data_IF_254408213324
#
_entry.id   IF_254408213324
#
_cell.length_a   1.000
_cell.length_b   1.000
_cell.length_c   1.000
_cell.angle_alpha   90.00
_cell.angle_beta   90.00
_cell.angle_gamma   90.00
#
_symmetry.space_group_name_H-M   'P 1'
#
loop_
_entity.id
_entity.type
_entity.pdbx_description
1 polymer ?
#
# COMPACT_ATOMS: atom_id res chain seq x y z
N UNK A 1 5.31 -10.29 -16.18
CA UNK A 1 4.16 -9.43 -15.67
C UNK A 1 4.51 -8.12 -15.41
N UNK A 2 3.75 -7.63 -16.83
CA UNK A 2 4.60 -6.08 -16.79
C UNK A 2 3.65 -5.34 -15.51
N UNK A 3 4.11 -4.61 -15.02
CA UNK A 3 4.20 -3.39 -14.25
C UNK A 3 2.96 -2.79 -14.08
N UNK A 4 2.72 -2.18 -13.00
CA UNK A 4 1.51 -1.40 -13.60
C UNK A 4 1.78 -0.24 -13.94
N UNK A 5 0.95 0.43 -15.59
CA UNK A 5 1.61 1.41 -15.88
C UNK A 5 1.40 2.55 -15.09
N UNK A 6 2.27 3.17 -14.71
CA UNK A 6 2.59 3.89 -13.69
C UNK A 6 2.29 5.68 -14.94
N UNK A 7 1.28 6.45 -13.96
CA UNK A 7 0.98 7.73 -15.02
C UNK A 7 2.16 8.16 -15.95
N UNK A 8 1.63 8.58 -17.34
CA UNK A 8 2.95 8.67 -18.41
C UNK A 8 2.76 10.46 -18.35
N UNK A 9 1.36 10.86 -17.50
CA UNK A 9 1.82 12.63 -17.73
C UNK A 9 2.26 12.97 -16.97
N UNK A 10 2.83 12.13 -16.45
CA UNK A 10 3.62 13.21 -14.90
C UNK A 10 3.11 14.10 -13.97
N UNK A 11 1.89 14.19 -14.33
CA UNK A 11 0.98 14.75 -13.41
C UNK A 11 0.91 14.55 -11.84
N UNK A 12 0.95 14.96 -10.79
CA UNK A 12 1.21 14.46 -9.55
C UNK A 12 -0.10 14.23 -8.84
N UNK A 13 -0.35 13.11 -8.61
CA UNK A 13 -1.78 12.56 -8.35
C UNK A 13 -1.70 13.20 -6.52
N UNK A 14 -2.35 14.28 -6.48
CA UNK A 14 -2.09 15.14 -4.90
C UNK A 14 -3.10 14.56 -3.95
N UNK A 15 -4.28 13.92 -4.44
CA UNK A 15 -5.12 13.10 -3.65
C UNK A 15 -4.30 11.64 -2.99
N UNK A 16 -3.78 10.97 -3.95
CA UNK A 16 -2.64 10.07 -3.67
C UNK A 16 -2.14 10.55 -2.21
N UNK A 17 -1.47 11.26 -2.98
CA UNK A 17 0.12 11.72 -1.89
C UNK A 17 -0.71 12.17 -0.37
N UNK A 18 -1.42 13.00 -0.59
CA UNK A 18 -2.59 13.56 0.60
C UNK A 18 -2.89 12.13 1.40
N UNK A 19 -3.22 11.17 1.13
CA UNK A 19 -3.69 9.71 1.23
C UNK A 19 -2.38 9.07 1.84
N UNK A 20 -1.08 9.36 1.55
CA UNK A 20 -0.08 8.65 1.87
C UNK A 20 0.45 9.05 2.94
N UNK A 21 0.60 10.60 3.02
CA UNK A 21 0.46 11.49 4.30
C UNK A 21 -0.07 11.35 5.04
N UNK A 22 -1.29 11.34 5.23
CA UNK A 22 -2.42 11.06 6.33
C UNK A 22 -2.56 9.95 7.38
N UNK A 23 -1.44 8.91 6.60
CA UNK A 23 -1.28 7.91 7.34
C UNK A 23 -0.19 7.88 8.53
N UNK A 24 -0.57 7.70 10.02
CA UNK A 24 0.03 7.12 10.93
C UNK A 24 1.04 6.19 10.96
N UNK A 25 2.23 6.74 11.39
CA UNK A 25 3.09 5.46 11.90
C UNK A 25 2.79 4.08 13.12
N UNK A 26 2.62 3.33 12.38
CA UNK A 26 2.34 2.28 13.64
C UNK A 26 3.52 0.78 13.48
N UNK A 27 4.20 0.84 14.06
CA UNK A 27 5.53 -0.05 14.57
C UNK A 27 4.62 -1.12 14.54
N UNK A 28 4.72 -2.29 14.57
CA UNK A 28 4.58 -3.43 14.17
C UNK A 28 5.31 -4.78 13.99
N UNK A 29 4.96 -6.30 14.80
CA UNK A 29 5.78 -7.20 14.44
C UNK A 29 4.93 -8.04 13.49
N UNK A 30 3.75 -8.23 13.54
CA UNK A 30 3.15 -8.63 12.51
C UNK A 30 1.90 -7.98 11.80
N UNK A 31 1.49 -7.98 10.41
CA UNK A 31 0.16 -7.38 9.57
C UNK A 31 -1.09 -7.87 10.39
N UNK A 32 -0.82 -9.04 11.32
CA UNK A 32 -2.30 -9.20 11.98
C UNK A 32 -2.45 -8.16 12.78
N UNK A 33 -1.50 -7.48 13.70
CA UNK A 33 -1.13 -6.70 14.89
C UNK A 33 -2.04 -5.85 14.60
N UNK A 34 -2.42 -4.87 13.24
CA UNK A 34 -3.62 -4.03 12.53
C UNK A 34 -4.86 -4.62 11.99
N UNK A 35 -5.63 -3.86 12.83
CA UNK A 35 -6.67 -4.36 12.14
C UNK A 35 -7.05 -3.73 10.77
N UNK A 36 -8.06 -4.26 10.04
CA UNK A 36 -8.33 -4.26 9.10
C UNK A 36 -8.76 -2.56 8.10
N UNK A 37 -9.47 -1.82 9.07
CA UNK A 37 -9.91 -0.57 8.82
C UNK A 37 -8.38 0.26 8.94
N UNK A 38 -7.57 -0.20 10.30
CA UNK A 38 -6.20 0.52 10.47
C UNK A 38 -5.57 0.39 9.28
N UNK A 39 -5.30 -0.37 8.36
CA UNK A 39 -4.12 -0.25 7.16
C UNK A 39 -4.39 0.61 6.36
N UNK A 40 -5.88 1.25 6.81
CA UNK A 40 -6.42 2.51 5.04
C UNK A 40 -5.85 3.32 6.46
N UNK A 41 -5.34 3.64 7.83
CA UNK A 41 -4.91 4.74 8.65
C UNK A 41 -3.70 4.65 8.36
N UNK A 42 -3.15 3.64 8.43
CA UNK A 42 -1.88 3.64 9.55
C UNK A 42 -0.39 3.06 8.27
N UNK A 43 0.52 3.44 8.75
CA UNK A 43 1.31 2.66 7.42
C UNK A 43 2.19 1.98 8.63
N UNK A 44 2.63 0.70 7.77
CA UNK A 44 3.03 -0.48 8.65
C UNK A 44 3.35 -1.18 8.05
N UNK A 45 5.06 -1.86 8.70
CA UNK A 45 5.49 -2.82 7.90
C UNK A 45 5.90 -3.53 8.66
N UNK A 46 5.45 -5.14 8.74
CA UNK A 46 5.47 -5.96 9.29
C UNK A 46 7.19 -6.78 9.84
N UNK A 47 7.62 -6.46 11.42
CA UNK A 47 8.77 -6.63 11.79
C UNK A 47 9.59 -5.60 11.51
N UNK A 48 8.98 -4.46 11.29
CA UNK A 48 9.48 -3.22 11.56
C UNK A 48 8.92 -2.66 12.83
N UNK A 49 9.87 -2.50 14.34
CA UNK A 49 9.42 -2.17 15.28
C UNK A 49 9.91 -0.82 15.76
N UNK A 50 10.80 -0.25 15.02
CA UNK A 50 12.19 0.80 14.95
C UNK A 50 11.12 2.11 14.30
N UNK A 51 10.89 3.10 14.49
CA UNK A 51 9.32 4.42 14.49
C UNK A 51 10.58 5.51 13.63
N UNK A 52 11.54 5.52 13.73
CA UNK A 52 12.34 6.14 12.79
C UNK A 52 12.82 5.33 11.70
N UNK A 53 12.84 4.06 11.52
CA UNK A 53 13.14 3.59 10.37
C UNK A 53 11.42 3.26 9.60
N UNK A 54 10.86 2.86 10.29
CA UNK A 54 9.26 3.20 9.85
C UNK A 54 9.21 4.59 9.26
N UNK A 55 9.40 5.17 9.73
CA UNK A 55 9.40 7.17 9.20
C UNK A 55 10.18 6.98 7.75
N UNK A 56 11.15 6.58 7.78
CA UNK A 56 11.96 6.74 6.65
C UNK A 56 11.25 5.99 5.47
N UNK A 57 10.83 4.48 5.67
CA UNK A 57 10.29 3.96 4.87
C UNK A 57 9.60 4.53 3.82
N UNK A 58 8.53 5.16 5.20
CA UNK A 58 7.29 6.16 4.61
C UNK A 58 7.60 7.31 4.00
N UNK A 59 8.60 8.03 3.82
CA UNK A 59 9.35 8.96 3.10
C UNK A 59 9.59 8.74 1.86
N UNK A 60 10.10 7.50 1.65
CA UNK A 60 10.68 6.94 0.72
C UNK A 60 9.79 6.60 -0.14
N UNK A 61 8.90 6.61 0.48
CA UNK A 61 7.14 5.65 -0.65
C UNK A 61 6.74 7.06 -1.30
N UNK A 62 6.85 8.41 0.00
CA UNK A 62 6.17 9.12 -0.61
C UNK A 62 6.64 10.14 -1.77
N UNK A 63 8.00 9.96 -1.17
CA UNK A 63 8.68 10.46 -3.05
C UNK A 63 8.89 9.98 -4.19
N UNK A 64 8.88 8.49 -3.97
CA UNK A 64 8.77 7.87 -5.11
C UNK A 64 7.13 7.71 -5.95
N UNK A 65 6.27 8.54 -4.96
CA UNK A 65 4.75 8.78 -5.50
C UNK A 65 4.85 9.92 -5.87
N UNK A 66 5.53 11.15 -5.10
CA UNK A 66 5.51 12.42 -5.87
C UNK A 66 6.16 12.38 -6.47
N UNK A 67 7.40 11.66 -7.01
CA UNK A 67 8.32 11.69 -8.33
C UNK A 67 8.24 10.82 -9.46
N UNK A 68 7.31 9.65 -9.19
CA UNK A 68 7.17 9.17 -10.00
C UNK A 68 8.15 7.94 -10.51
N UNK A 69 8.96 7.78 -9.23
CA UNK A 69 9.92 7.06 -9.49
C UNK A 69 9.79 5.14 -9.69
N UNK A 70 11.00 4.58 -10.55
CA UNK A 70 10.80 3.24 -10.66
C UNK A 70 11.56 2.47 -9.31
N UNK A 71 10.34 1.01 -9.18
CA UNK A 71 11.05 0.52 -8.03
C UNK A 71 12.26 0.43 -7.79
N UNK A 72 13.25 0.22 -8.80
CA UNK A 72 14.70 0.09 -8.54
C UNK A 72 15.29 1.08 -8.47
N UNK A 73 15.21 2.32 -8.60
CA UNK A 73 15.40 3.96 -7.65
C UNK A 73 15.02 3.98 -6.39
N UNK A 74 13.83 3.38 -6.00
CA UNK A 74 13.41 3.44 -4.50
C UNK A 74 14.01 2.57 -3.64
N UNK A 75 14.55 1.18 -4.40
CA UNK A 75 15.11 0.06 -3.80
C UNK A 75 16.68 0.71 -3.28
N UNK A 76 17.23 0.99 -4.53
CA UNK A 76 18.70 1.60 -4.67
C UNK A 76 19.01 2.87 -3.38
N UNK A 77 17.88 3.70 -3.38
CA UNK A 77 17.98 4.66 -2.27
C UNK A 77 17.93 4.05 -0.67
N UNK A 78 16.74 2.89 -0.36
CA UNK A 78 16.17 2.88 0.83
C UNK A 78 16.86 1.57 1.31
N UNK A 79 17.59 0.10 0.20
CA UNK A 79 18.39 -0.66 0.50
C UNK A 79 19.25 -0.52 1.42
N UNK A 80 20.57 0.82 1.05
CA UNK A 80 21.83 0.95 2.33
C UNK A 80 21.48 1.07 3.25
N UNK A 81 20.55 2.02 3.64
CA UNK A 81 20.06 2.69 5.05
C UNK A 81 18.98 1.46 5.77
N UNK A 82 18.71 0.73 5.20
CA UNK A 82 17.98 -0.44 5.75
C UNK A 82 19.01 -1.58 6.03
N UNK A 83 20.10 -1.60 5.46
CA UNK A 83 21.52 -2.38 5.95
C UNK A 83 22.19 -1.95 6.99
N UNK A 84 22.23 -0.54 7.00
CA UNK A 84 22.92 -0.44 8.25
C UNK A 84 22.20 -0.21 9.67
N UNK A 85 20.94 -0.35 9.63
CA UNK A 85 19.73 -0.47 10.76
C UNK A 85 19.75 -1.86 10.79
N UNK A 86 20.30 -2.90 10.28
CA UNK A 86 20.30 -4.44 10.55
C UNK A 86 18.62 -4.89 9.81
N UNK A 87 18.20 -4.55 9.41
CA UNK A 87 16.51 -4.46 9.09
C UNK A 87 17.31 -5.04 7.77
N UNK A 88 17.91 -6.65 7.68
CA UNK A 88 18.36 -6.90 5.86
C UNK A 88 18.63 -8.37 6.36
N UNK A 89 18.01 -9.22 5.56
CA UNK A 89 18.38 -10.73 5.65
C UNK A 89 17.12 -11.21 6.71
N UNK A 90 18.19 -12.35 7.40
CA UNK A 90 17.23 -13.40 8.07
C UNK A 90 18.14 -13.29 9.28
N UNK A 91 17.14 -12.88 10.31
CA UNK A 91 17.33 -12.42 11.75
C UNK A 91 16.75 -13.22 12.69
N UNK A 92 17.80 -13.81 13.64
CA UNK A 92 16.40 -14.23 15.48
C UNK A 92 15.91 -12.95 15.92
N UNK A 93 14.51 -13.35 16.10
CA UNK A 93 14.10 -12.25 16.99
C UNK A 93 12.83 -12.86 17.76
N UNK A 94 12.89 -12.59 18.78
CA UNK A 94 11.65 -12.55 19.63
C UNK A 94 10.17 -12.13 19.62
N UNK A 95 9.14 -13.26 18.97
CA UNK A 95 8.02 -12.57 19.40
C UNK A 95 7.43 -11.73 20.44
N UNK A 96 7.37 -10.54 20.41
CA UNK A 96 6.63 -10.16 21.60
C UNK A 96 5.12 -10.63 22.12
N UNK A 97 4.55 -11.61 21.24
CA UNK A 97 3.19 -12.12 21.55
C UNK A 97 3.35 -13.72 22.34
N UNK A 98 4.49 -14.03 21.75
CA UNK A 98 4.63 -15.52 22.27
C UNK A 98 5.82 -15.87 23.39
N UNK A 99 7.02 -14.65 22.99
CA UNK A 99 7.80 -14.84 23.93
C UNK A 99 9.23 -15.78 23.16
N UNK A 100 8.87 -16.21 22.07
CA UNK A 100 9.70 -17.71 21.00
C UNK A 100 10.42 -17.00 20.03
N UNK A 101 11.53 -17.47 20.26
CA UNK A 101 12.58 -17.19 18.84
C UNK A 101 12.50 -17.79 17.66
N UNK A 102 12.49 -17.02 16.71
CA UNK A 102 11.77 -17.40 15.69
C UNK A 102 12.85 -16.82 14.83
N UNK A 103 13.91 -17.62 13.52
CA UNK A 103 14.13 -16.96 12.65
C UNK A 103 13.45 -16.27 11.83
N UNK A 104 13.59 -14.88 11.28
CA UNK A 104 12.84 -14.56 10.72
C UNK A 104 13.16 -13.54 9.81
N UNK A 105 12.65 -13.32 8.30
CA UNK A 105 13.30 -12.60 7.31
C UNK A 105 12.89 -10.95 7.21
N UNK A 106 13.55 -10.30 7.69
CA UNK A 106 13.76 -8.86 7.61
C UNK A 106 13.45 -8.44 6.64
N UNK A 107 14.26 -7.20 5.83
CA UNK A 107 14.50 -6.87 4.60
C UNK A 107 15.17 -8.05 3.02
N UNK A 108 14.14 -7.79 2.46
CA UNK A 108 14.63 -8.18 0.48
C UNK A 108 14.05 -7.32 0.07
N UNK A 109 14.59 -7.71 -1.21
CA UNK A 109 14.36 -6.94 -2.53
C UNK A 109 12.66 -8.07 -2.76
N UNK A 110 12.82 -8.73 -2.80
CA UNK A 110 10.76 -9.22 -2.46
C UNK A 110 10.00 -8.25 -1.74
N UNK A 111 10.68 -8.05 -0.35
CA UNK A 111 9.68 -7.32 0.51
C UNK A 111 9.77 -5.96 0.70
N UNK A 112 10.94 -5.65 -0.30
CA UNK A 112 10.98 -3.94 -0.59
C UNK A 112 9.74 -3.90 -1.80
N UNK A 113 9.40 -4.66 -2.77
CA UNK A 113 8.69 -4.59 -3.81
C UNK A 113 7.72 -4.51 -3.43
N UNK A 114 7.24 -5.70 -2.38
CA UNK A 114 5.67 -5.92 -1.54
C UNK A 114 5.30 -4.20 -1.38
N UNK A 115 6.10 -3.73 -0.58
CA UNK A 115 5.91 -2.52 0.46
C UNK A 115 5.77 -1.30 -0.85
N UNK A 116 6.57 -1.40 -1.36
CA UNK A 116 6.50 -0.19 -2.53
C UNK A 116 4.78 -0.63 -3.44
N UNK A 117 4.90 -1.59 -4.20
CA UNK A 117 3.61 -2.20 -5.04
C UNK A 117 2.55 -2.07 -4.51
N UNK A 118 2.38 -2.39 -3.11
CA UNK A 118 0.79 -1.90 -1.92
C UNK A 118 1.06 -0.82 -1.91
N UNK A 119 1.43 0.06 -1.43
CA UNK A 119 1.19 1.32 -0.84
C UNK A 119 1.31 2.49 -2.24
N UNK A 120 1.75 2.18 -3.31
CA UNK A 120 1.60 3.12 -4.86
C UNK A 120 0.31 2.51 -5.30
N UNK A 121 -0.22 0.70 -5.31
CA UNK A 121 -1.73 0.56 -5.72
C UNK A 121 -2.95 1.22 -4.76
N UNK A 122 -2.96 1.19 -3.87
CA UNK A 122 -3.19 1.42 -2.53
C UNK A 122 -3.52 3.17 -2.49
N UNK A 123 -2.45 4.10 -2.85
CA UNK A 123 -2.48 5.18 -2.66
C UNK A 123 -3.31 5.90 -4.19
N UNK A 124 -3.02 5.23 -5.32
CA UNK A 124 -3.70 5.27 -6.52
C UNK A 124 -5.41 5.12 -6.41
N UNK A 125 -5.68 4.34 -5.82
CA UNK A 125 -6.84 3.64 -5.74
C UNK A 125 -7.58 4.95 -4.82
N UNK A 126 -6.99 5.90 -3.70
CA UNK A 126 -7.68 6.36 -2.83
C UNK A 126 -7.60 8.24 -3.31
N UNK A 127 -7.06 8.26 -4.50
CA UNK A 127 -7.25 9.26 -5.30
C UNK A 127 -7.74 8.60 -6.51
N UNK A 128 -8.29 7.87 -6.76
CA UNK A 128 -8.97 7.42 -7.69
C UNK A 128 -10.45 7.43 -7.51
N UNK A 129 -10.49 7.14 -5.92
CA UNK A 129 -11.60 7.48 -5.13
C UNK A 129 -11.88 8.51 -4.69
N UNK A 130 -11.23 9.47 -4.68
CA UNK A 130 -11.78 10.74 -4.58
C UNK A 130 -12.21 11.73 -5.66
N UNK A 131 -11.39 11.63 -6.72
CA UNK A 131 -11.74 12.27 -7.99
C UNK A 131 -13.21 11.63 -8.42
N UNK A 132 -13.95 10.17 -8.19
CA UNK A 132 -15.19 9.66 -8.05
C UNK A 132 -15.71 10.26 -7.49
N UNK A 133 -15.92 11.12 -6.46
CA UNK A 133 -16.62 11.27 -5.22
C UNK A 133 -16.43 12.84 -5.46
N UNK A 134 -15.93 13.69 -6.25
CA UNK A 134 -15.61 15.22 -6.38
C UNK A 134 -16.94 15.18 -7.86
N UNK A 135 -16.71 13.87 -8.32
CA UNK A 135 -17.19 14.24 -10.14
C UNK A 135 -18.97 13.44 -9.25
N UNK A 136 -19.26 13.24 -9.11
CA UNK A 136 -20.47 11.94 -8.35
C UNK A 136 -21.68 12.85 -9.07
N UNK A 137 -21.90 14.15 -9.10
CA UNK A 137 -23.30 15.17 -9.82
C UNK A 137 -22.85 14.86 -11.17
N UNK A 138 -21.85 14.61 -11.67
CA UNK A 138 -21.86 14.61 -13.58
C UNK A 138 -21.65 13.02 -13.94
N UNK A 139 -21.30 12.07 -13.02
CA UNK A 139 -21.07 10.90 -13.22
C UNK A 139 -21.41 10.04 -11.64
N UNK A 140 -23.34 10.02 -11.56
CA UNK A 140 -23.29 9.55 -10.12
C UNK A 140 -24.09 7.88 -9.89
N UNK A 141 -23.54 7.05 -11.25
CA UNK A 141 -23.25 5.62 -10.76
C UNK A 141 -21.95 5.29 -11.31
N UNK A 142 -21.46 4.38 -10.51
CA UNK A 142 -20.27 3.45 -10.98
C UNK A 142 -20.54 1.69 -11.62
N UNK A 143 -20.09 1.46 -12.27
CA UNK A 143 -19.91 -0.24 -12.64
C UNK A 143 -18.38 -1.04 -11.46
N UNK A 144 -18.69 -1.75 -10.95
CA UNK A 144 -17.86 -2.74 -11.17
C UNK A 144 -17.13 -3.78 -12.28
N UNK A 145 -16.08 -3.41 -12.78
CA UNK A 145 -15.69 -4.59 -13.86
C UNK A 145 -14.99 -5.49 -13.29
N UNK A 146 -15.43 -6.59 -14.33
CA UNK A 146 -14.11 -7.35 -14.00
C UNK A 146 -12.54 -6.97 -14.43
N UNK A 147 -11.87 -7.74 -13.03
CA UNK A 147 -10.53 -8.06 -12.66
C UNK A 147 -9.94 -8.50 -14.00
N UNK A 148 -8.52 -7.55 -14.66
CA UNK A 148 -7.76 -7.48 -15.68
C UNK A 148 -6.50 -9.06 -14.89
N UNK A 149 -6.41 -8.85 -13.72
CA UNK A 149 -5.72 -9.40 -12.95
C UNK A 149 -5.94 -11.17 -13.38
N UNK A 150 -4.54 -11.96 -14.06
CA UNK A 150 -4.47 -13.24 -14.79
C UNK A 150 -5.47 -14.29 -13.61
N UNK A 151 -5.42 -13.90 -12.01
CA UNK A 151 -6.15 -14.56 -10.79
C UNK A 151 -6.89 -13.30 -10.41
N UNK A 152 -8.44 -13.47 -10.63
CA UNK A 152 -9.01 -12.37 -9.72
C UNK A 152 -9.62 -13.20 -8.40
N UNK A 153 -9.45 -12.66 -7.45
CA UNK A 153 -10.45 -13.11 -6.02
C UNK A 153 -11.80 -13.51 -6.60
N UNK A 154 -11.89 -15.03 -6.45
CA UNK A 154 -13.08 -15.52 -6.47
C UNK A 154 -13.97 -14.57 -5.68
N UNK A 155 -14.08 -14.43 -4.65
CA UNK A 155 -15.20 -13.23 -3.71
C UNK A 155 -15.32 -12.16 -4.28
N UNK A 156 -14.79 -11.64 -5.61
CA UNK A 156 -15.22 -10.26 -6.28
C UNK A 156 -16.04 -10.86 -7.59
N UNK A 157 -15.69 -12.01 -8.10
CA UNK A 157 -16.52 -12.52 -8.96
C UNK A 157 -18.46 -12.46 -9.21
N UNK A 158 -19.00 -12.46 -7.48
CA UNK A 158 -20.10 -11.53 -7.71
C UNK A 158 -20.39 -10.02 -7.76
N UNK A 159 -19.55 -9.13 -8.02
CA UNK A 159 -19.98 -7.95 -8.07
C UNK A 159 -19.36 -7.59 -9.28
N UNK A 160 -19.38 -8.47 -10.44
CA UNK A 160 -19.24 -8.25 -11.91
C UNK A 160 -20.42 -7.57 -12.77
N UNK A 161 -19.90 -6.54 -13.05
CA UNK A 161 -21.19 -6.09 -14.19
C UNK A 161 -22.07 -5.18 -12.95
N UNK A 162 -22.08 -4.69 -11.48
CA UNK A 162 -22.72 -4.72 -10.82
C UNK A 162 -22.65 -2.87 -11.03
N UNK A 163 -23.98 -2.08 -11.10
CA UNK A 163 -24.06 -0.91 -11.84
C UNK A 163 -24.98 -0.21 -10.27
N UNK A 164 -24.54 0.54 -9.94
CA UNK A 164 -24.96 1.48 -8.28
C UNK A 164 -25.07 3.02 -8.25
N UNK A 165 -25.32 3.75 -7.47
CA UNK A 165 -25.05 4.94 -7.21
C UNK A 165 -23.99 4.80 -6.69
N UNK A 166 -23.05 6.29 -6.86
CA UNK A 166 -21.78 6.13 -6.38
C UNK A 166 -21.44 6.34 -4.60
N UNK A 167 -23.13 6.75 -4.08
CA UNK A 167 -23.01 6.93 -2.61
C UNK A 167 -23.38 5.65 -1.94
N UNK A 168 -23.56 4.38 -2.85
CA UNK A 168 -24.15 2.90 -2.33
C UNK A 168 -22.90 2.64 -1.14
N UNK A 169 -23.76 2.04 0.14
CA UNK A 169 -22.66 1.60 0.76
C UNK A 169 -21.44 0.66 0.57
N UNK A 170 -21.80 -0.35 -0.44
CA UNK A 170 -21.39 -1.20 -0.90
C UNK A 170 -19.57 -1.10 -1.16
N UNK A 171 -19.73 0.58 -1.67
CA UNK A 171 -18.23 0.98 -2.21
C UNK A 171 -17.47 1.06 -1.23
N UNK A 172 -18.34 1.18 0.14
CA UNK A 172 -16.91 1.15 1.22
C UNK A 172 -16.32 -0.18 1.45
N UNK A 173 -16.89 -0.96 1.15
CA UNK A 173 -16.44 -2.55 1.37
C UNK A 173 -15.59 -3.16 0.01
N UNK A 174 -16.01 -3.12 -0.96
CA UNK A 174 -15.30 -3.47 -2.14
C UNK A 174 -14.59 -2.39 -2.90
N UNK A 175 -14.25 -1.31 -2.54
CA UNK A 175 -13.13 -0.22 -3.26
C UNK A 175 -12.07 -0.53 -2.33
N UNK A 176 -10.69 -0.65 -3.27
CA UNK A 176 -9.71 -0.80 -2.69
C UNK A 176 -9.48 0.63 -1.70
#
# INVERSE_FOLDING_TARGET
MSDPVFNPTGLIDRAALEFLHSKKLLPGFSHYDVWLYQHAVAFTVAKMMDADMLAEVKDAVETAQRNGTSFEVFKQRLKPYLMSRGWWGEQVMTDPVDGVAKLVQLGSTRRLRVIFQTNMATAFAAGQWARIQSNQKALPYLRYNKSAAGQPRDSHRRYYGLVLPVEHPIWKQIFP
#
